data_IF_640981280084
#
_entry.id   IF_640981280084
#
_cell.length_a   1.000
_cell.length_b   1.000
_cell.length_c   1.000
_cell.angle_alpha   90.00
_cell.angle_beta   90.00
_cell.angle_gamma   90.00
#
_symmetry.space_group_name_H-M   'P 1'
#
loop_
_entity.id
_entity.type
_entity.pdbx_description
1 polymer ?
#
# COMPACT_ATOMS: atom_id res chain seq x y z
N UNK A 1 6.98 -2.14 17.00
CA UNK A 1 6.18 -2.24 18.15
C UNK A 1 5.03 -3.39 18.62
N UNK A 2 4.63 -4.20 18.89
CA UNK A 2 3.81 -5.10 19.20
C UNK A 2 2.32 -5.14 18.76
N UNK A 3 1.79 -6.36 18.05
CA UNK A 3 0.71 -5.83 17.37
C UNK A 3 -0.17 -6.59 18.10
N UNK A 4 -1.24 -5.65 18.17
CA UNK A 4 -2.91 -6.16 19.34
C UNK A 4 -3.67 -7.32 18.17
N UNK A 5 -4.22 -7.82 18.82
CA UNK A 5 -5.34 -8.25 18.89
C UNK A 5 -6.30 -7.62 17.09
N UNK A 6 -6.82 -6.30 17.88
CA UNK A 6 -7.29 -5.03 17.39
C UNK A 6 -6.45 -4.72 16.02
N UNK A 7 -5.44 -4.65 16.03
CA UNK A 7 -4.06 -4.61 15.20
C UNK A 7 -4.05 -5.43 14.23
N UNK A 8 -4.14 -6.86 14.33
CA UNK A 8 -4.70 -7.86 13.34
C UNK A 8 -5.72 -7.85 12.47
N UNK A 9 -7.18 -7.54 13.08
CA UNK A 9 -8.33 -7.53 12.71
C UNK A 9 -8.47 -6.24 11.85
N UNK A 10 -7.92 -5.30 11.97
CA UNK A 10 -7.58 -4.36 10.95
C UNK A 10 -6.95 -4.39 9.59
N UNK A 11 -5.94 -4.80 9.95
CA UNK A 11 -5.54 -5.27 8.42
C UNK A 11 -6.06 -6.31 7.94
N UNK A 12 -6.70 -7.19 8.56
CA UNK A 12 -7.57 -8.40 7.94
C UNK A 12 -8.47 -7.51 7.03
N UNK A 13 -8.88 -6.64 7.37
CA UNK A 13 -10.44 -5.80 6.84
C UNK A 13 -9.73 -5.20 6.03
N UNK A 14 -8.80 -4.56 5.71
CA UNK A 14 -8.26 -3.73 4.48
C UNK A 14 -7.83 -4.85 3.22
N UNK A 15 -7.59 -5.76 4.10
CA UNK A 15 -6.89 -6.78 2.85
C UNK A 15 -8.40 -7.54 2.13
N UNK A 16 -9.39 -7.28 2.63
CA UNK A 16 -10.48 -7.82 1.94
C UNK A 16 -10.63 -6.74 1.19
N UNK A 17 -10.38 -5.72 0.97
CA UNK A 17 -10.75 -4.87 -0.30
C UNK A 17 -9.39 -4.53 -1.05
N UNK A 18 -8.12 -5.43 -1.16
CA UNK A 18 -7.28 -5.00 -2.64
C UNK A 18 -7.71 -6.12 -3.38
N UNK A 19 -8.16 -6.27 -4.40
CA UNK A 19 -8.84 -6.66 -5.56
C UNK A 19 -7.44 -8.22 -5.84
N UNK A 20 -6.51 -8.17 -5.65
CA UNK A 20 -5.07 -8.83 -6.16
C UNK A 20 -5.12 -10.31 -5.29
N UNK A 21 -5.71 -9.32 -3.73
CA UNK A 21 -5.46 -10.59 -3.34
C UNK A 21 -6.53 -11.55 -2.48
N UNK A 22 -7.22 -11.39 -3.69
CA UNK A 22 -8.86 -12.18 -3.22
C UNK A 22 -8.63 -13.57 -3.29
N UNK A 23 -8.19 -13.59 -4.22
CA UNK A 23 -7.38 -15.47 -4.17
C UNK A 23 -6.31 -16.46 -3.14
N UNK A 24 -6.31 -15.34 -2.05
CA UNK A 24 -5.49 -15.95 -0.97
C UNK A 24 -5.94 -17.03 -0.56
N UNK A 25 -5.38 -18.18 0.11
CA UNK A 25 -6.09 -19.13 1.28
C UNK A 25 -6.21 -18.83 2.31
N UNK A 26 -6.95 -19.25 3.25
CA UNK A 26 -7.30 -18.37 5.03
C UNK A 26 -5.67 -18.50 5.31
N UNK A 27 -5.07 -19.88 5.08
CA UNK A 27 -3.31 -20.02 5.65
C UNK A 27 -2.57 -18.95 5.04
N UNK A 28 -2.67 -18.58 4.13
CA UNK A 28 -2.02 -17.42 3.37
C UNK A 28 -1.98 -16.36 3.97
N UNK A 29 -3.25 -16.07 4.25
CA UNK A 29 -3.92 -14.47 4.32
C UNK A 29 -3.91 -14.33 6.17
N UNK A 30 -3.39 -15.26 6.67
CA UNK A 30 -3.30 -15.32 8.25
C UNK A 30 -1.62 -15.26 8.61
N UNK A 31 -0.86 -15.83 7.35
CA UNK A 31 0.74 -15.60 7.25
C UNK A 31 1.43 -14.10 7.26
N UNK A 32 0.12 -13.88 6.02
CA UNK A 32 0.54 -12.06 5.88
C UNK A 32 0.05 -11.12 6.58
N UNK A 33 -0.94 -11.73 7.20
CA UNK A 33 -1.28 -10.49 8.10
C UNK A 33 -0.14 -11.17 9.42
N UNK A 34 0.42 -11.99 9.64
CA UNK A 34 1.59 -11.56 10.55
C UNK A 34 2.60 -11.26 10.54
N UNK A 35 2.98 -10.90 9.05
CA UNK A 35 3.66 -10.16 8.36
C UNK A 35 4.08 -9.02 8.61
N UNK A 36 3.25 -7.94 8.87
CA UNK A 36 2.70 -7.10 9.03
C UNK A 36 3.69 -6.42 10.18
N UNK A 37 4.36 -5.18 10.03
CA UNK A 37 5.45 -4.48 10.86
C UNK A 37 4.37 -3.40 11.74
N UNK A 38 4.21 -2.67 12.67
CA UNK A 38 3.62 -1.35 13.17
C UNK A 38 4.77 -0.53 13.66
N UNK A 39 4.31 0.84 13.21
CA UNK A 39 5.31 1.97 13.52
C UNK A 39 4.84 3.30 13.57
N UNK A 40 5.41 3.56 14.10
CA UNK A 40 4.78 5.25 14.36
C UNK A 40 5.17 6.27 13.38
N UNK A 41 4.63 7.18 13.30
CA UNK A 41 4.59 8.14 11.82
C UNK A 41 4.66 9.96 12.74
N UNK A 42 5.62 10.84 12.41
CA UNK A 42 5.35 12.07 13.02
C UNK A 42 5.29 12.63 11.93
N UNK A 43 4.29 14.14 12.32
CA UNK A 43 4.36 15.37 11.41
C UNK A 43 5.45 15.60 10.51
N UNK A 44 5.33 15.47 9.37
CA UNK A 44 6.34 15.62 8.44
C UNK A 44 7.24 15.18 7.63
N UNK A 45 7.14 13.94 8.08
CA UNK A 45 7.46 12.30 7.70
C UNK A 45 7.16 12.03 5.96
N UNK A 46 8.22 11.74 5.24
CA UNK A 46 8.09 11.41 4.05
C UNK A 46 8.07 10.16 4.02
N UNK A 47 6.50 9.42 3.76
CA UNK A 47 6.48 8.02 3.60
C UNK A 47 6.99 7.24 2.10
N UNK A 48 6.18 8.24 1.17
CA UNK A 48 6.77 7.64 -0.34
C UNK A 48 7.50 8.52 -0.95
N UNK A 49 8.11 9.06 -1.82
CA UNK A 49 8.69 9.60 -2.55
C UNK A 49 8.55 10.01 -3.96
N UNK A 50 7.63 11.05 -4.93
CA UNK A 50 7.38 10.58 -5.97
C UNK A 50 8.82 10.31 -6.69
N UNK A 51 9.22 9.12 -7.73
CA UNK A 51 10.44 9.53 -8.87
C UNK A 51 11.07 8.19 -8.20
N UNK A 52 10.40 8.32 -6.90
CA UNK A 52 11.46 6.59 -6.28
C UNK A 52 10.95 5.59 -6.73
N UNK A 53 11.44 4.31 -6.52
CA UNK A 53 10.59 3.26 -6.46
C UNK A 53 10.85 2.88 -4.89
N UNK A 54 9.94 1.88 -4.52
CA UNK A 54 9.69 1.65 -3.13
C UNK A 54 9.21 0.09 -2.98
N UNK A 55 9.21 -0.66 -2.14
CA UNK A 55 9.14 -1.94 -1.92
C UNK A 55 7.66 -2.02 -0.45
N UNK A 56 7.47 -1.28 0.13
CA UNK A 56 6.70 -1.23 1.25
C UNK A 56 5.11 -0.55 0.91
N UNK A 57 3.88 -1.87 1.51
CA UNK A 57 3.12 -1.30 1.28
C UNK A 57 2.79 -0.47 3.04
N UNK A 58 1.64 0.37 3.00
CA UNK A 58 1.25 1.04 4.23
C UNK A 58 -0.40 0.58 4.20
N UNK A 59 -1.34 0.24 5.42
CA UNK A 59 -2.26 0.49 5.98
C UNK A 59 -2.44 1.61 7.06
N UNK A 60 -2.92 2.73 7.21
CA UNK A 60 -3.11 3.27 8.34
C UNK A 60 -3.58 3.34 9.65
N UNK A 61 -3.40 2.93 10.87
CA UNK A 61 -3.67 2.84 12.06
C UNK A 61 -4.18 4.09 12.43
N UNK A 62 -3.32 5.17 12.79
CA UNK A 62 -4.04 6.53 13.06
C UNK A 62 -2.85 7.31 12.61
N UNK A 63 -3.79 8.73 12.73
CA UNK A 63 -3.21 9.76 12.09
C UNK A 63 -3.58 10.11 11.03
N UNK A 64 -2.84 10.92 9.89
CA UNK A 64 -3.29 11.33 8.57
C UNK A 64 -2.13 11.95 7.68
N UNK A 65 -2.57 11.14 6.62
CA UNK A 65 -1.12 11.39 5.23
C UNK A 65 -1.73 12.34 4.10
N UNK A 66 -0.75 12.89 4.17
CA UNK A 66 -1.17 13.57 2.59
C UNK A 66 -0.34 13.19 1.28
N UNK A 67 -1.58 13.49 0.26
CA UNK A 67 -1.24 12.35 -0.77
C UNK A 67 -0.51 13.98 -1.96
N UNK A 68 0.07 13.70 -2.26
CA UNK A 68 0.90 14.88 -3.03
C UNK A 68 1.35 14.57 -4.63
N UNK A 69 1.42 15.04 -5.81
CA UNK A 69 1.56 14.90 -6.87
C UNK A 69 2.18 16.21 -7.65
N UNK A 70 3.43 16.15 -7.42
CA UNK A 70 3.77 17.57 -8.46
C UNK A 70 4.18 16.96 -9.87
N UNK A 71 3.67 18.14 -10.46
CA UNK A 71 4.11 18.15 -11.85
C UNK A 71 4.42 19.73 -12.29
N UNK A 72 5.76 19.64 -13.31
CA UNK A 72 6.53 20.91 -13.03
C UNK A 72 6.95 21.42 -11.72
N UNK A 73 7.36 22.67 -11.43
CA UNK A 73 7.75 23.17 -10.37
C UNK A 73 6.40 23.20 -9.27
N UNK A 74 5.55 22.80 -9.25
CA UNK A 74 3.96 23.03 -8.54
C UNK A 74 3.77 21.69 -7.95
N UNK A 75 3.86 21.36 -6.34
CA UNK A 75 2.94 20.63 -5.83
C UNK A 75 1.44 20.43 -5.32
N UNK A 76 0.73 19.85 -5.82
CA UNK A 76 -0.76 19.57 -5.39
C UNK A 76 -0.51 18.63 -4.60
N UNK A 77 -1.43 19.02 -3.15
CA UNK A 77 -1.95 17.88 -2.73
C UNK A 77 -3.51 17.68 -3.58
N UNK A 78 -3.68 16.01 -3.45
CA UNK A 78 -4.63 15.42 -3.89
C UNK A 78 -5.28 14.84 -3.35
N UNK A 79 -5.44 14.18 -2.14
CA UNK A 79 -5.74 13.39 -1.29
C UNK A 79 -5.66 13.76 -0.01
N UNK A 80 -6.10 13.71 1.33
CA UNK A 80 -6.06 12.86 2.75
C UNK A 80 -6.75 11.19 2.74
N UNK A 81 -5.55 10.78 3.50
CA UNK A 81 -6.18 9.95 3.84
C UNK A 81 -6.04 9.25 5.33
N UNK A 82 -6.54 8.48 6.00
CA UNK A 82 -7.28 8.45 7.55
C UNK A 82 -6.58 6.89 8.01
N UNK A 83 -7.17 6.68 9.14
CA UNK A 83 -7.35 5.52 9.64
C UNK A 83 -8.18 4.38 9.01
N UNK A 84 -7.55 3.21 8.32
CA UNK A 84 -8.21 2.19 7.42
C UNK A 84 -7.77 2.29 5.74
N UNK A 85 -7.50 3.60 5.61
CA UNK A 85 -7.07 3.71 4.40
C UNK A 85 -5.59 3.06 4.15
N UNK A 86 -5.61 2.52 2.38
CA UNK A 86 -3.79 2.08 2.39
C UNK A 86 -3.42 2.99 1.29
N UNK A 87 -2.10 2.83 1.32
CA UNK A 87 -1.42 3.25 -0.53
C UNK A 87 -0.19 2.06 -0.34
N UNK A 88 0.37 2.47 -1.68
CA UNK A 88 1.62 1.56 -1.83
C UNK A 88 1.29 0.69 -2.27
N UNK A 89 -0.37 -0.13 -2.66
CA UNK A 89 0.39 -1.51 -2.43
C UNK A 89 0.45 -1.99 -3.98
N UNK A 90 0.72 -1.71 -5.01
CA UNK A 90 1.29 -1.65 -6.41
C UNK A 90 3.03 -2.13 -6.28
N UNK A 91 3.61 -1.90 -5.09
CA UNK A 91 4.58 -1.90 -4.69
C UNK A 91 4.73 -3.79 -4.15
N UNK A 92 4.10 -4.23 -3.75
CA UNK A 92 3.97 -5.26 -3.59
C UNK A 92 3.98 -6.39 -5.02
N UNK A 93 4.23 -6.56 -6.17
CA UNK A 93 4.25 -6.86 -7.45
C UNK A 93 5.01 -5.70 -8.51
N UNK A 94 5.19 -4.43 -8.27
CA UNK A 94 5.73 -3.63 -9.15
C UNK A 94 7.07 -3.22 -9.10
N UNK A 95 8.04 -2.90 -9.58
CA UNK A 95 9.26 -2.05 -9.49
C UNK A 95 8.85 -0.56 -9.95
N UNK A 96 7.92 -0.32 -10.43
CA UNK A 96 7.65 0.80 -10.95
C UNK A 96 8.51 2.50 -9.93
N UNK A 97 8.72 3.34 -10.33
CA UNK A 97 8.52 4.59 -9.62
C UNK A 97 7.58 4.93 -8.94
N UNK A 98 7.12 5.77 -8.00
CA UNK A 98 6.01 5.63 -7.31
C UNK A 98 5.27 7.50 -7.86
N UNK A 99 4.46 7.03 -8.12
CA UNK A 99 3.58 8.36 -8.65
C UNK A 99 3.20 9.70 -7.74
N UNK A 100 3.07 9.63 -7.10
CA UNK A 100 2.73 10.64 -6.06
C UNK A 100 4.28 10.27 -4.41
N UNK A 101 3.68 11.38 -3.87
CA UNK A 101 4.35 11.68 -2.62
C UNK A 101 3.13 11.23 -1.24
N UNK A 102 3.66 10.69 -0.43
CA UNK A 102 3.02 10.51 0.83
C UNK A 102 3.46 10.97 1.76
N UNK A 103 3.04 12.40 2.64
CA UNK A 103 3.46 12.88 3.99
C UNK A 103 2.58 12.78 5.24
N UNK A 104 3.70 12.62 6.07
CA UNK A 104 2.83 12.47 7.18
C UNK A 104 2.44 13.90 7.79
N UNK A 105 0.72 14.23 8.20
CA UNK A 105 0.37 15.42 8.46
C UNK A 105 -0.55 15.37 9.63
N UNK A 106 -0.74 14.09 10.28
CA UNK A 106 -0.96 14.25 11.92
C UNK A 106 -0.41 13.08 12.26
N UNK A 107 0.63 13.08 13.75
CA UNK A 107 1.00 11.83 13.88
C UNK A 107 0.15 10.94 14.36
N UNK A 108 0.94 9.68 14.02
CA UNK A 108 -0.11 8.23 14.16
C UNK A 108 1.30 7.34 13.99
N UNK A 109 0.40 6.00 13.52
CA UNK A 109 0.82 4.88 13.38
C UNK A 109 0.48 4.27 12.05
N UNK A 110 1.22 2.96 11.52
CA UNK A 110 1.21 2.57 10.10
C UNK A 110 1.25 0.83 10.40
N UNK A 111 0.83 0.26 9.48
CA UNK A 111 1.18 -0.84 9.29
C UNK A 111 1.83 -0.98 8.48
N UNK A 112 3.39 -1.98 8.11
CA UNK A 112 3.78 -2.06 6.86
C UNK A 112 3.76 -3.91 6.77
N UNK A 113 4.12 -3.94 5.07
CA UNK A 113 4.54 -4.84 4.93
C UNK A 113 5.50 -4.59 3.52
N UNK A 114 6.32 -5.27 3.55
CA UNK A 114 7.25 -5.14 2.59
C UNK A 114 7.06 -6.71 1.32
N UNK A 115 7.84 -6.07 0.59
CA UNK A 115 7.08 -6.90 -0.77
C UNK A 115 7.70 -8.15 -0.68
N UNK A 116 9.24 -8.33 -0.07
CA UNK A 116 9.76 -9.85 -0.06
C UNK A 116 9.08 -10.69 1.00
N UNK A 117 8.56 -10.29 1.76
CA UNK A 117 7.51 -11.01 3.12
C UNK A 117 6.26 -11.40 2.22
N UNK A 118 5.43 -10.33 1.35
CA UNK A 118 4.63 -10.52 0.77
C UNK A 118 4.67 -12.06 -0.58
N UNK A 119 5.98 -11.70 -0.93
CA UNK A 119 6.51 -12.86 -1.82
C UNK A 119 6.77 -14.36 -1.42
N UNK A 120 7.24 -14.02 -0.42
CA UNK A 120 7.36 -15.55 0.28
C UNK A 120 6.12 -15.84 0.82
N UNK A 121 5.29 -15.09 0.94
CA UNK A 121 3.88 -16.08 1.25
C UNK A 121 2.84 -16.76 0.51
N UNK A 122 3.25 -16.01 -1.07
CA UNK A 122 2.79 -16.44 -2.20
C UNK A 122 2.96 -17.15 -2.79
N UNK A 123 4.56 -17.18 -2.60
CA UNK A 123 5.07 -17.96 -3.79
C UNK A 123 5.24 -19.34 -4.63
N UNK A 124 4.13 -20.24 -3.60
CA UNK A 124 3.36 -21.39 -3.90
C UNK A 124 2.51 -21.23 -4.46
N UNK A 125 1.98 -19.75 -4.55
CA UNK A 125 -0.05 -19.65 -4.93
C UNK A 125 0.30 -19.49 -6.84
N UNK A 126 0.31 -20.46 -7.34
CA UNK A 126 0.02 -19.59 -8.86
C UNK A 126 -0.96 -18.93 -9.33
N UNK A 127 -2.12 -19.10 -8.74
CA UNK A 127 -2.93 -18.46 -9.23
C UNK A 127 -2.91 -16.65 -9.03
N UNK A 128 -2.45 -16.51 -7.60
CA UNK A 128 -1.74 -15.03 -7.33
C UNK A 128 -0.85 -14.60 -8.07
N UNK A 129 -0.09 -15.12 -8.43
CA UNK A 129 1.27 -15.25 -9.44
C UNK A 129 0.43 -14.52 -10.71
N UNK A 130 -0.36 -15.22 -10.93
CA UNK A 130 -0.67 -14.88 -12.48
C UNK A 130 -1.93 -13.87 -12.52
N UNK A 131 -2.72 -13.74 -11.56
CA UNK A 131 -3.28 -12.49 -11.01
C UNK A 131 -2.37 -11.22 -10.47
N UNK A 132 -1.19 -11.59 -10.33
CA UNK A 132 -0.49 -10.16 -9.87
C UNK A 132 0.23 -9.21 -11.24
N UNK A 133 0.44 -11.15 -11.85
CA UNK A 133 0.95 -10.48 -13.35
C UNK A 133 0.18 -9.80 -14.03
N UNK A 134 -1.15 -10.03 -14.10
CA UNK A 134 -2.25 -9.57 -15.13
C UNK A 134 -2.54 -8.30 -14.70
N UNK A 135 -2.27 -7.94 -13.41
CA UNK A 135 -2.99 -6.81 -12.50
C UNK A 135 -2.03 -5.79 -13.15
N UNK A 136 -0.46 -5.92 -12.74
CA UNK A 136 0.74 -5.15 -13.11
C UNK A 136 1.04 -4.62 -14.51
N UNK A 137 0.26 -5.46 -16.02
CA UNK A 137 0.24 -5.89 -16.97
C UNK A 137 -0.51 -4.30 -17.37
N UNK A 138 -2.05 -4.68 -16.97
CA UNK A 138 -3.03 -3.85 -17.28
C UNK A 138 -2.76 -2.47 -16.79
N UNK A 139 -2.04 -2.02 -15.74
CA UNK A 139 -1.63 -0.96 -15.11
C UNK A 139 -0.59 -0.33 -15.82
N UNK A 140 0.16 -1.02 -16.52
CA UNK A 140 1.38 -0.04 -17.27
C UNK A 140 1.20 0.22 -18.65
N UNK A 141 -0.32 -0.34 -18.88
CA UNK A 141 -0.94 0.16 -20.10
C UNK A 141 -1.94 1.66 -19.69
N UNK A 142 -2.22 1.56 -18.79
CA UNK A 142 -3.24 2.59 -18.29
C UNK A 142 -2.02 3.77 -18.36
N UNK A 143 -2.49 5.23 -18.43
CA UNK A 143 -1.90 6.39 -18.15
C UNK A 143 -2.24 6.95 -16.77
N UNK A 144 -2.32 8.08 -16.73
CA UNK A 144 -2.69 9.11 -15.65
C UNK A 144 -3.42 8.61 -14.51
N UNK A 145 -4.88 7.81 -14.79
CA UNK A 145 -5.87 7.82 -13.96
C UNK A 145 -5.31 7.16 -13.10
N UNK A 146 -4.54 5.84 -13.54
CA UNK A 146 -4.35 4.87 -13.12
C UNK A 146 -3.15 5.14 -11.88
N UNK A 147 -2.05 6.28 -12.26
CA UNK A 147 -1.25 6.11 -11.61
C UNK A 147 -1.93 7.43 -9.82
N UNK A 148 -2.69 7.71 -10.46
CA UNK A 148 -3.47 8.50 -8.75
C UNK A 148 -3.79 7.20 -8.22
N UNK A 149 -4.50 5.68 -9.09
CA UNK A 149 -5.16 5.31 -8.36
C UNK A 149 -4.27 4.30 -7.81
N UNK A 150 -2.74 4.23 -7.97
CA UNK A 150 -1.52 3.07 -7.47
C UNK A 150 -1.66 3.90 -5.75
N UNK A 151 -1.37 5.31 -6.18
CA UNK A 151 -0.90 6.25 -5.33
C UNK A 151 -1.74 6.07 -3.91
N UNK A 152 -3.06 5.78 -4.18
CA UNK A 152 -3.98 6.68 -3.72
C UNK A 152 -5.03 5.24 -2.80
N UNK A 153 -4.71 4.16 -3.57
CA UNK A 153 -5.64 2.96 -3.59
C UNK A 153 -7.01 2.43 -3.77
N UNK A 154 -7.96 2.32 -2.83
CA UNK A 154 -8.97 2.16 -3.04
C UNK A 154 -9.74 3.31 -3.17
N UNK A 155 -9.22 4.64 -2.63
CA UNK A 155 -9.76 5.96 -2.89
C UNK A 155 -10.00 6.47 -4.27
N UNK A 156 -9.00 6.06 -5.25
CA UNK A 156 -9.31 7.00 -6.23
C UNK A 156 -9.90 5.78 -7.69
N UNK A 157 -10.58 4.39 -7.17
CA UNK A 157 -11.11 3.93 -8.13
C UNK A 157 -12.73 4.28 -8.61
#
# INVERSE_FOLDING_TARGET
MEMSKEDLEKIGKVLKDIDFLQHMTPGETDRLIAGFEKSSMKKGDSLIIQGKSGSIFYIIASGVVGVYLKRSLLDRKIASLSTGDFFGEMSLISDEPRSASVVCEADGEVFTLLRDTFRDVIMHNPHISQVMKDTAAKRQKDTHNIELGEAIGRNFR
#
